data_IF_766404140355
#
_entry.id   IF_766404140355
#
_cell.length_a   1.000
_cell.length_b   1.000
_cell.length_c   1.000
_cell.angle_alpha   90.00
_cell.angle_beta   90.00
_cell.angle_gamma   90.00
#
_symmetry.space_group_name_H-M   'P 1'
#
loop_
_entity.id
_entity.type
_entity.pdbx_description
1 polymer ?
#
# COMPACT_ATOMS: atom_id res chain seq x y z
N UNK A 1 36.06 8.13 -13.44
CA UNK A 1 35.41 9.23 -13.67
C UNK A 1 33.88 8.26 -13.62
N UNK A 2 33.50 7.30 -14.25
CA UNK A 2 32.31 6.70 -14.72
C UNK A 2 32.30 5.40 -13.47
N UNK A 3 32.72 5.28 -12.42
CA UNK A 3 32.30 4.09 -11.43
C UNK A 3 31.82 4.95 -10.40
N UNK A 4 32.31 6.43 -10.06
CA UNK A 4 31.58 7.23 -8.90
C UNK A 4 29.79 7.79 -9.38
N UNK A 5 29.82 7.75 -10.83
CA UNK A 5 28.79 8.54 -11.36
C UNK A 5 27.33 6.58 -11.33
N UNK A 6 27.90 5.68 -11.50
CA UNK A 6 27.34 4.14 -11.40
C UNK A 6 27.25 4.10 -9.79
N UNK A 7 27.54 4.35 -8.97
CA UNK A 7 27.39 4.21 -7.65
C UNK A 7 26.36 5.53 -7.47
N UNK A 8 26.39 6.36 -7.69
CA UNK A 8 25.51 7.54 -7.52
C UNK A 8 23.82 7.34 -7.82
N UNK A 9 24.19 6.76 -9.32
CA UNK A 9 22.85 6.52 -9.98
C UNK A 9 21.85 5.22 -9.17
N UNK A 10 22.86 4.30 -8.81
CA UNK A 10 22.35 3.15 -7.78
C UNK A 10 21.86 3.42 -6.29
N UNK A 11 22.29 4.84 -6.17
CA UNK A 11 21.90 5.16 -4.86
C UNK A 11 20.64 5.78 -4.84
N UNK A 12 20.26 6.02 -6.24
CA UNK A 12 18.83 6.74 -6.53
C UNK A 12 17.61 5.75 -7.25
N UNK A 13 18.03 4.42 -7.89
CA UNK A 13 17.19 3.67 -7.93
C UNK A 13 16.07 3.33 -7.12
N UNK A 14 14.81 3.02 -7.03
CA UNK A 14 13.45 2.85 -6.31
C UNK A 14 13.89 1.55 -5.65
N UNK A 15 13.81 1.53 -4.36
CA UNK A 15 13.66 -0.05 -3.90
C UNK A 15 12.88 -0.88 -3.67
N UNK A 16 11.50 -0.47 -4.42
CA UNK A 16 10.68 -1.38 -5.46
C UNK A 16 9.97 -0.67 -6.49
N UNK A 17 9.89 -0.94 -7.08
CA UNK A 17 8.60 -0.50 -8.59
C UNK A 17 7.95 -1.48 -8.79
N UNK A 18 6.70 -1.49 -9.70
CA UNK A 18 6.02 -2.77 -10.74
C UNK A 18 4.52 -2.02 -10.60
N UNK A 19 3.98 -2.98 -11.58
CA UNK A 19 2.77 -3.07 -11.42
C UNK A 19 1.54 -4.24 -11.25
N UNK A 20 0.77 -3.92 -10.52
CA UNK A 20 0.00 -4.87 -10.31
C UNK A 20 -1.16 -4.81 -10.86
N UNK A 21 -1.82 -6.06 -11.29
CA UNK A 21 -2.57 -6.40 -12.29
C UNK A 21 -4.61 -7.12 -10.94
N UNK A 22 -5.16 -6.12 -10.71
CA UNK A 22 -6.31 -6.58 -9.74
C UNK A 22 -7.35 -7.29 -10.82
N UNK A 23 -7.77 -8.28 -10.02
CA UNK A 23 -8.84 -8.93 -10.20
C UNK A 23 -9.84 -9.38 -9.40
N UNK A 24 -11.04 -9.41 -9.66
CA UNK A 24 -11.81 -9.93 -8.89
C UNK A 24 -12.64 -11.41 -9.20
N UNK A 25 -12.55 -11.97 -8.48
CA UNK A 25 -12.57 -13.81 -9.30
C UNK A 25 -11.44 -14.19 -10.34
N UNK A 26 -11.67 -14.07 -11.65
CA UNK A 26 -10.69 -14.23 -12.53
C UNK A 26 -10.91 -12.99 -13.35
N UNK A 27 -11.73 -11.88 -13.35
CA UNK A 27 -11.53 -10.71 -14.29
C UNK A 27 -11.21 -9.50 -13.81
N UNK A 28 -10.23 -8.92 -14.75
CA UNK A 28 -9.47 -8.07 -14.34
C UNK A 28 -10.06 -6.64 -14.45
N UNK A 29 -10.09 -5.96 -13.08
CA UNK A 29 -11.07 -4.75 -12.44
C UNK A 29 -10.20 -3.17 -12.76
N UNK A 30 -8.77 -3.77 -12.92
CA UNK A 30 -8.02 -2.53 -12.55
C UNK A 30 -6.87 -3.09 -12.50
N UNK A 31 -5.83 -1.71 -12.68
CA UNK A 31 -3.74 -2.18 -12.67
C UNK A 31 -3.47 -0.70 -11.97
N UNK A 32 -2.37 -1.25 -10.96
CA UNK A 32 -1.94 -0.35 -9.57
C UNK A 32 -0.34 -0.36 -10.04
N UNK A 33 -0.05 0.66 -10.89
CA UNK A 33 0.86 1.02 -10.52
C UNK A 33 1.79 1.52 -9.12
N UNK A 34 3.33 1.21 -8.59
CA UNK A 34 3.80 1.96 -7.62
C UNK A 34 5.50 1.93 -8.31
N UNK A 35 5.70 2.97 -7.09
CA UNK A 35 7.23 2.94 -6.49
C UNK A 35 7.51 3.67 -5.33
N UNK A 36 8.54 2.67 -4.67
CA UNK A 36 8.75 3.07 -3.55
C UNK A 36 10.46 3.46 -3.65
N UNK A 37 10.21 4.42 -2.99
CA UNK A 37 11.64 5.42 -3.12
C UNK A 37 12.20 5.60 -2.08
N UNK A 38 13.63 6.24 -1.89
CA UNK A 38 14.17 6.96 -0.88
C UNK A 38 13.62 8.62 -0.67
N UNK A 39 12.89 8.90 0.09
CA UNK A 39 12.29 10.08 0.14
C UNK A 39 13.70 11.28 -0.09
N UNK A 40 13.53 12.38 -0.30
CA UNK A 40 14.54 13.50 0.07
C UNK A 40 15.03 14.09 0.87
N UNK A 41 14.23 13.27 2.47
CA UNK A 41 14.71 13.20 3.95
C UNK A 41 14.82 11.59 4.40
N UNK A 42 14.85 11.70 5.63
CA UNK A 42 15.25 10.89 6.02
C UNK A 42 14.04 9.79 6.16
N UNK A 43 13.84 8.39 5.52
CA UNK A 43 12.38 8.27 5.22
C UNK A 43 12.16 7.27 4.07
N UNK A 44 10.85 7.12 3.50
CA UNK A 44 10.56 6.36 2.16
C UNK A 44 9.00 7.22 1.45
N UNK A 45 9.31 7.28 0.15
CA UNK A 45 8.17 7.86 -0.51
C UNK A 45 7.61 6.78 -0.88
N UNK A 46 6.33 6.20 -0.40
CA UNK A 46 5.44 5.19 -1.62
C UNK A 46 4.29 5.99 -2.42
N UNK A 47 4.67 5.56 -4.00
CA UNK A 47 3.74 6.65 -5.18
C UNK A 47 2.71 5.53 -5.60
N UNK A 48 1.73 5.38 -5.54
CA UNK A 48 0.59 4.73 -6.41
C UNK A 48 -0.15 5.28 -7.24
N UNK A 49 -0.72 4.97 -8.86
CA UNK A 49 -1.45 5.07 -9.61
C UNK A 49 -2.58 3.80 -9.76
N UNK A 50 -4.00 3.71 -9.20
CA UNK A 50 -4.72 2.83 -9.76
C UNK A 50 -5.75 3.13 -10.08
N UNK A 51 -6.03 1.90 -11.54
CA UNK A 51 -7.12 2.76 -12.64
C UNK A 51 -7.93 1.94 -12.77
N UNK A 52 -9.09 1.38 -12.05
CA UNK A 52 -10.12 1.09 -12.07
C UNK A 52 -11.41 1.54 -13.07
N UNK A 53 -10.87 0.62 -14.37
CA UNK A 53 -11.39 0.49 -16.08
C UNK A 53 -12.78 -0.07 -15.84
N UNK A 54 -13.03 -0.96 -15.58
CA UNK A 54 -13.76 -2.36 -16.31
C UNK A 54 -15.44 -1.65 -16.12
N UNK A 55 -15.60 -0.68 -15.16
CA UNK A 55 -16.68 -0.46 -14.80
C UNK A 55 -16.89 1.17 -15.33
N UNK A 56 -17.90 2.01 -15.71
CA UNK A 56 -17.77 3.76 -15.84
C UNK A 56 -18.70 3.75 -15.01
N UNK A 57 -18.55 5.18 -14.65
CA UNK A 57 -17.24 5.76 -14.88
C UNK A 57 -15.97 5.07 -14.28
N UNK A 58 -14.69 5.55 -15.07
CA UNK A 58 -13.25 5.18 -14.72
C UNK A 58 -12.75 5.86 -13.57
N UNK A 59 -12.30 5.35 -12.61
CA UNK A 59 -12.24 5.83 -11.27
C UNK A 59 -10.21 5.46 -11.37
N UNK A 60 -9.40 6.90 -10.82
CA UNK A 60 -8.38 6.71 -10.30
C UNK A 60 -8.11 7.05 -8.99
N UNK A 61 -7.11 6.33 -8.69
CA UNK A 61 -6.84 6.95 -7.47
C UNK A 61 -5.23 6.79 -7.26
N UNK A 62 -4.87 8.05 -6.83
CA UNK A 62 -3.35 8.66 -6.83
C UNK A 62 -2.63 9.05 -5.01
N UNK A 63 -2.44 8.19 -4.48
CA UNK A 63 -1.62 8.54 -2.99
C UNK A 63 -0.20 8.40 -3.09
N UNK A 64 0.11 9.82 -2.78
CA UNK A 64 1.89 9.83 -2.53
C UNK A 64 1.44 9.60 -0.83
N UNK A 65 2.26 8.46 0.18
CA UNK A 65 2.41 8.36 1.18
C UNK A 65 3.83 8.66 0.99
N UNK A 66 4.74 9.51 2.35
CA UNK A 66 5.86 9.52 3.04
C UNK A 66 5.93 8.84 4.31
N UNK A 67 6.55 8.06 4.30
CA UNK A 67 7.08 7.04 5.83
C UNK A 67 8.35 7.61 6.23
N UNK A 68 8.61 8.18 7.64
CA UNK A 68 9.94 8.48 8.28
C UNK A 68 10.47 7.16 8.47
N UNK A 69 11.77 7.57 8.60
CA UNK A 69 12.47 6.82 9.23
C UNK A 69 12.60 5.84 10.27
N UNK A 70 11.22 5.79 11.19
CA UNK A 70 10.83 5.65 11.89
C UNK A 70 9.95 4.61 11.44
N UNK A 71 9.60 4.68 10.26
CA UNK A 71 8.98 3.81 9.28
C UNK A 71 6.79 4.34 9.84
N UNK A 72 7.02 5.29 10.01
CA UNK A 72 6.09 6.07 10.89
C UNK A 72 5.23 6.73 9.17
N UNK A 73 4.01 6.96 9.01
CA UNK A 73 3.46 7.36 7.93
C UNK A 73 3.57 8.99 8.42
N UNK A 74 4.24 9.79 7.81
CA UNK A 74 4.43 11.22 7.94
C UNK A 74 3.31 12.15 7.27
N UNK A 75 3.72 11.92 6.29
CA UNK A 75 2.61 12.87 5.03
C UNK A 75 1.99 12.07 4.22
N UNK A 76 0.47 12.04 3.71
CA UNK A 76 -0.52 11.74 2.65
C UNK A 76 -1.03 12.40 1.60
N UNK A 77 -0.44 12.52 0.28
CA UNK A 77 -1.56 13.27 -1.05
C UNK A 77 -2.13 11.99 -1.09
N UNK A 78 -3.52 11.80 -1.29
CA UNK A 78 -4.29 11.06 -1.90
C UNK A 78 -5.38 11.87 -2.76
N UNK A 79 -5.58 11.86 -4.09
CA UNK A 79 -6.26 12.36 -5.10
C UNK A 79 -7.01 10.97 -5.34
N UNK A 80 -8.36 11.07 -5.41
CA UNK A 80 -9.56 10.42 -5.74
C UNK A 80 -10.06 10.94 -7.38
N UNK A 81 -9.64 10.68 -8.23
CA UNK A 81 -10.67 11.34 -9.42
C UNK A 81 -12.26 10.07 -9.79
N UNK A 82 -13.10 10.08 -8.60
CA UNK A 82 -13.90 9.65 -9.59
C UNK A 82 -14.86 11.02 -9.86
N UNK A 83 -15.63 10.89 -11.30
CA UNK A 83 -16.38 11.43 -11.70
C UNK A 83 -17.62 12.23 -10.44
N UNK A 84 -18.03 11.54 -10.21
CA UNK A 84 -18.95 11.73 -9.29
C UNK A 84 -19.03 12.23 -7.96
N UNK A 85 -18.21 11.27 -8.10
CA UNK A 85 -17.31 12.18 -6.39
C UNK A 85 -16.10 12.54 -5.76
N UNK A 86 -15.11 13.60 -6.77
CA UNK A 86 -14.17 13.87 -6.70
C UNK A 86 -13.46 13.95 -5.22
N UNK A 87 -12.23 13.42 -4.59
CA UNK A 87 -11.69 13.86 -3.46
C UNK A 87 -10.15 13.56 -3.52
N UNK A 88 -10.05 15.08 -2.69
CA UNK A 88 -8.49 14.94 -2.14
C UNK A 88 -8.43 14.72 -1.00
N UNK A 89 -7.26 14.03 -0.16
CA UNK A 89 -7.29 13.54 0.68
C UNK A 89 -5.89 13.81 1.26
N UNK A 90 -5.72 14.98 2.58
CA UNK A 90 -4.67 14.99 2.74
C UNK A 90 -4.12 14.18 4.59
N UNK A 91 -3.19 13.83 4.76
CA UNK A 91 -2.75 13.23 6.11
C UNK A 91 -1.55 13.65 6.30
N UNK A 92 -1.44 14.24 7.74
CA UNK A 92 -0.15 14.68 8.26
C UNK A 92 0.45 14.34 10.01
N UNK A 93 0.84 13.96 10.25
CA UNK A 93 1.27 12.75 11.37
C UNK A 93 1.73 14.38 12.01
N UNK A 94 1.61 15.00 13.06
CA UNK A 94 1.90 15.97 14.03
C UNK A 94 1.73 15.57 15.38
N UNK A 95 2.49 15.67 16.41
CA UNK A 95 2.87 15.28 18.21
C UNK A 95 2.10 13.97 17.96
N UNK A 96 2.17 12.92 17.54
CA UNK A 96 2.04 11.99 17.85
C UNK A 96 0.45 11.98 17.36
N UNK A 97 -0.39 12.46 16.21
CA UNK A 97 -1.65 12.37 16.07
C UNK A 97 -1.73 12.37 14.02
N UNK A 98 -2.10 11.36 13.55
CA UNK A 98 -2.46 11.80 12.01
C UNK A 98 -3.69 12.39 11.78
N UNK A 99 -3.17 13.61 11.78
CA UNK A 99 -4.14 14.53 10.96
C UNK A 99 -4.91 13.62 9.23
N UNK A 100 -6.31 13.33 9.16
CA UNK A 100 -6.59 13.09 7.95
C UNK A 100 -7.73 14.16 7.73
N UNK A 101 -7.36 15.25 6.57
CA UNK A 101 -8.47 16.46 5.95
C UNK A 101 -9.02 15.26 4.48
N UNK A 102 -10.15 15.02 4.54
CA UNK A 102 -10.79 15.64 3.66
C UNK A 102 -11.79 16.35 2.39
N UNK A 103 -11.19 16.47 1.53
CA UNK A 103 -11.53 17.50 0.54
C UNK A 103 -12.44 17.42 -0.24
N UNK A 104 -13.99 17.38 -0.44
CA UNK A 104 -14.55 16.83 -1.62
C UNK A 104 -15.17 18.39 -2.61
N UNK A 105 -16.21 18.40 -3.33
CA UNK A 105 -16.40 19.50 -4.33
C UNK A 105 -17.28 20.25 -3.07
N UNK A 106 -17.56 20.12 -2.07
CA UNK A 106 -18.50 21.01 -1.33
C UNK A 106 -18.72 20.38 0.45
N UNK A 107 -17.74 19.38 0.52
CA UNK A 107 -17.28 19.03 2.20
C UNK A 107 -15.99 18.79 2.37
N UNK A 108 -15.73 19.84 3.33
CA UNK A 108 -14.48 19.22 3.91
C UNK A 108 -14.35 18.87 5.26
N UNK A 109 -13.55 17.95 5.58
CA UNK A 109 -13.85 16.96 6.99
C UNK A 109 -12.39 16.77 7.27
N UNK A 110 -12.36 16.99 8.88
CA UNK A 110 -10.99 16.52 9.43
C UNK A 110 -11.32 14.89 10.55
N UNK A 111 -10.40 14.61 10.44
CA UNK A 111 -10.53 13.30 11.51
C UNK A 111 -9.06 13.56 12.16
N UNK A 112 -8.48 13.11 13.53
CA UNK A 112 -7.54 12.91 14.53
C UNK A 112 -7.45 11.46 14.26
N UNK A 113 -6.35 10.58 14.42
CA UNK A 113 -5.98 9.35 14.87
C UNK A 113 -4.94 9.24 16.04
N UNK A 114 -4.94 9.00 16.75
CA UNK A 114 -3.96 8.48 17.59
C UNK A 114 -2.64 7.81 16.72
N UNK A 115 -1.55 8.12 16.80
CA UNK A 115 -0.35 7.63 15.76
C UNK A 115 0.76 6.94 16.95
N UNK A 116 0.59 6.26 17.98
CA UNK A 116 1.24 6.04 18.81
C UNK A 116 1.52 4.63 18.27
N UNK A 117 3.19 3.71 18.16
CA UNK A 117 3.58 2.46 18.30
C UNK A 117 4.02 2.04 16.67
N UNK A 118 3.38 1.11 16.16
CA UNK A 118 3.44 0.77 14.74
C UNK A 118 2.15 0.97 14.29
N UNK A 119 2.06 1.92 12.92
CA UNK A 119 1.10 2.53 12.68
C UNK A 119 1.16 2.73 10.98
N UNK A 120 0.20 1.81 9.69
CA UNK A 120 0.15 2.72 8.80
C UNK A 120 -1.00 3.35 8.46
N UNK A 121 -0.51 3.80 7.17
CA UNK A 121 -1.87 3.82 5.84
C UNK A 121 -2.65 3.13 5.09
N UNK A 122 -3.51 2.72 5.43
CA UNK A 122 -3.71 1.57 3.83
C UNK A 122 -4.91 1.80 3.36
N UNK A 123 -5.67 1.82 2.47
CA UNK A 123 -6.66 1.78 1.21
C UNK A 123 -7.32 -0.06 0.91
N UNK A 124 -8.45 0.20 0.86
CA UNK A 124 -9.15 -0.88 0.59
C UNK A 124 -8.98 -0.99 -0.76
N UNK A 125 -8.09 -0.19 -1.88
CA UNK A 125 -8.75 -0.15 -3.25
C UNK A 125 -7.21 0.02 -4.01
N UNK A 126 -6.21 0.44 -2.78
CA UNK A 126 -4.73 0.75 -3.00
C UNK A 126 -3.92 -0.65 -2.74
N UNK A 127 -3.47 -1.75 -3.25
CA UNK A 127 -3.01 -2.69 -2.56
C UNK A 127 -1.26 -2.45 -2.02
N UNK A 128 -0.55 -1.49 -3.24
CA UNK A 128 1.22 -1.67 -2.93
C UNK A 128 0.97 -0.79 -1.38
N UNK A 129 0.53 -0.11 -0.98
CA UNK A 129 0.18 0.11 0.60
C UNK A 129 0.25 -1.09 1.55
N UNK A 130 -0.16 -1.80 0.95
CA UNK A 130 -0.23 -3.22 2.21
C UNK A 130 1.62 -3.42 2.78
N UNK A 131 2.31 -3.47 1.42
CA UNK A 131 4.04 -3.66 1.60
C UNK A 131 4.29 -3.13 3.42
N UNK A 132 3.81 -2.08 3.39
CA UNK A 132 3.97 -1.07 5.17
C UNK A 132 3.23 -1.86 6.04
N UNK A 133 2.54 -2.63 6.11
CA UNK A 133 2.00 -3.30 6.92
C UNK A 133 2.96 -4.72 7.26
N UNK A 134 3.09 -5.09 5.94
CA UNK A 134 4.77 -6.65 5.87
C UNK A 134 5.64 -5.92 6.33
N UNK A 135 6.22 -5.12 6.34
CA UNK A 135 7.21 -4.41 7.14
C UNK A 135 7.29 -4.44 8.71
N UNK A 136 6.06 -4.55 9.60
CA UNK A 136 6.38 -5.17 10.68
C UNK A 136 6.01 -6.68 11.15
N UNK A 137 5.76 -7.13 10.09
CA UNK A 137 6.01 -8.92 9.68
C UNK A 137 6.41 -9.85 10.83
N UNK A 138 6.42 -10.47 11.69
CA UNK A 138 7.55 -11.75 12.14
C UNK A 138 7.19 -12.65 12.61
N UNK A 139 8.02 -13.59 13.33
CA UNK A 139 6.88 -15.08 13.11
C UNK A 139 6.22 -15.00 14.29
N UNK A 140 5.89 -14.26 15.12
CA UNK A 140 5.01 -14.02 16.28
C UNK A 140 4.17 -12.77 15.93
N UNK A 141 2.68 -12.78 16.09
CA UNK A 141 1.85 -11.96 15.88
C UNK A 141 2.41 -10.76 16.21
N UNK A 142 1.94 -9.57 15.59
CA UNK A 142 2.44 -8.27 15.65
C UNK A 142 1.33 -7.39 15.44
N UNK A 143 0.73 -6.74 16.41
CA UNK A 143 -0.64 -5.86 16.13
C UNK A 143 0.02 -4.44 15.67
N UNK A 144 -0.85 -4.25 14.51
CA UNK A 144 -0.44 -2.46 13.83
C UNK A 144 -1.59 -2.01 13.74
N UNK A 145 -1.57 -0.81 13.56
CA UNK A 145 -2.89 0.21 13.93
C UNK A 145 -2.88 0.69 12.56
N UNK A 146 -4.01 0.46 12.00
CA UNK A 146 -4.69 0.84 10.36
C UNK A 146 -5.35 2.21 10.35
N UNK A 147 -4.33 2.93 9.24
CA UNK A 147 -5.78 3.76 9.03
C UNK A 147 -5.95 4.05 7.36
N UNK A 148 -7.29 3.44 7.67
CA UNK A 148 -7.72 3.85 6.04
C UNK A 148 -8.31 5.32 5.92
N UNK A 149 -7.48 5.84 5.47
CA UNK A 149 -7.68 7.51 5.09
C UNK A 149 -8.96 7.93 4.59
N UNK A 150 -9.11 7.57 3.70
CA UNK A 150 -10.54 7.40 2.42
C UNK A 150 -11.49 6.93 3.15
N UNK A 151 -11.37 6.33 3.94
CA UNK A 151 -12.85 5.62 4.55
C UNK A 151 -13.35 6.45 5.92
N UNK A 152 -12.72 6.83 6.04
CA UNK A 152 -12.23 7.51 7.90
C UNK A 152 -12.38 6.91 8.49
N UNK A 153 -11.85 5.92 8.54
CA UNK A 153 -12.02 4.94 9.97
C UNK A 153 -10.25 4.37 10.50
N UNK A 154 -10.17 3.78 11.50
CA UNK A 154 -8.72 3.16 12.36
C UNK A 154 -9.75 1.87 12.71
N UNK A 155 -8.27 0.95 12.33
CA UNK A 155 -8.48 -0.20 13.01
C UNK A 155 -7.30 -1.06 13.36
N UNK A 156 -7.33 -2.40 14.33
CA UNK A 156 -6.43 -2.70 14.91
C UNK A 156 -6.07 -4.49 13.79
N UNK A 157 -4.83 -4.35 13.43
CA UNK A 157 -4.70 -5.43 12.44
C UNK A 157 -3.48 -6.16 13.10
N UNK A 158 -3.82 -7.45 12.82
CA UNK A 158 -2.62 -8.63 13.30
C UNK A 158 -1.78 -8.76 12.18
N UNK A 159 -0.47 -8.62 12.18
CA UNK A 159 0.32 -9.19 11.14
C UNK A 159 1.21 -9.69 11.63
N UNK A 160 1.50 -11.09 10.21
CA UNK A 160 2.44 -12.40 11.39
C UNK A 160 3.08 -12.87 9.88
N UNK A 161 4.56 -13.14 9.93
CA UNK A 161 5.19 -13.63 9.04
C UNK A 161 5.06 -15.13 9.35
N UNK A 162 4.36 -16.37 8.28
CA UNK A 162 3.71 -17.64 8.10
C UNK A 162 5.61 -18.10 7.74
N UNK A 163 6.40 -17.38 6.74
CA UNK A 163 7.94 -18.22 6.26
C UNK A 163 7.51 -18.33 5.19
N UNK A 164 8.30 -18.64 4.44
CA UNK A 164 8.29 -19.51 3.13
C UNK A 164 7.05 -20.57 2.45
N UNK A 165 6.53 -19.80 1.72
CA UNK A 165 4.93 -21.42 1.23
C UNK A 165 4.84 -21.61 0.20
N UNK A 166 4.83 -22.49 -0.38
CA UNK A 166 3.90 -22.71 -1.96
C UNK A 166 3.15 -21.73 -2.31
N UNK A 167 2.76 -20.95 -4.21
CA UNK A 167 1.33 -19.86 -4.04
C UNK A 167 1.90 -20.19 -5.30
N UNK A 168 1.03 -19.42 -6.49
CA UNK A 168 0.86 -19.00 -7.64
C UNK A 168 1.26 -17.57 -7.64
N UNK A 169 1.81 -16.98 -8.79
CA UNK A 169 1.61 -15.54 -9.48
C UNK A 169 1.14 -15.08 -10.75
N UNK A 170 0.40 -15.31 -11.07
CA UNK A 170 -0.33 -15.12 -12.67
C UNK A 170 -0.51 -16.57 -13.11
N UNK A 171 -0.78 -17.94 -12.44
CA UNK A 171 -0.66 -18.71 -12.26
C UNK A 171 0.36 -19.70 -12.69
N UNK A 172 1.58 -18.87 -12.35
CA UNK A 172 2.89 -19.59 -12.27
C UNK A 172 3.15 -19.91 -10.91
N UNK A 173 3.78 -21.41 -10.39
CA UNK A 173 4.10 -21.48 -9.16
C UNK A 173 5.27 -20.71 -9.07
N UNK A 174 5.17 -20.70 -7.52
CA UNK A 174 6.32 -19.57 -6.77
C UNK A 174 6.42 -20.71 -5.48
N UNK A 175 7.35 -20.21 -5.28
CA UNK A 175 7.77 -20.64 -3.05
C UNK A 175 8.13 -18.57 -2.66
N UNK A 176 7.13 -18.30 -1.89
CA UNK A 176 7.08 -16.88 -1.61
C UNK A 176 7.14 -16.53 -0.20
N UNK A 177 7.63 -15.19 0.36
CA UNK A 177 7.56 -15.58 1.95
C UNK A 177 6.00 -14.97 1.92
N UNK A 178 5.35 -15.42 2.59
CA UNK A 178 4.06 -15.51 2.85
C UNK A 178 3.85 -14.58 4.66
N UNK A 179 3.13 -13.21 4.55
CA UNK A 179 2.79 -12.37 5.28
C UNK A 179 1.12 -12.34 5.41
N UNK A 180 0.64 -12.73 6.73
CA UNK A 180 -0.81 -12.83 7.48
C UNK A 180 -1.21 -11.24 7.62
N UNK A 181 -2.41 -10.53 7.32
CA UNK A 181 -2.65 -9.72 7.65
C UNK A 181 -4.38 -9.82 8.10
N UNK A 182 -4.34 -9.72 9.43
CA UNK A 182 -5.68 -10.30 10.03
C UNK A 182 -6.55 -9.40 10.71
N UNK A 183 -8.11 -9.39 11.05
CA UNK A 183 -8.44 -8.45 11.48
C UNK A 183 -9.61 -7.22 10.61
N UNK A 184 -10.16 -6.05 10.67
CA UNK A 184 -10.50 -5.41 10.09
C UNK A 184 -11.56 -6.01 9.08
N UNK A 185 -12.48 -4.96 8.57
CA UNK A 185 -13.34 -5.23 7.25
C UNK A 185 -12.46 -6.36 6.56
N UNK A 186 -11.68 -6.57 6.15
CA UNK A 186 -11.74 -7.40 5.08
C UNK A 186 -11.20 -9.08 6.08
N UNK A 187 -11.01 -8.80 7.24
CA UNK A 187 -10.64 -10.13 8.40
C UNK A 187 -9.28 -11.37 7.90
N UNK A 188 -9.09 -11.16 6.41
CA UNK A 188 -7.70 -11.70 5.87
C UNK A 188 -7.12 -11.08 5.22
N UNK A 189 -5.94 -11.19 4.81
CA UNK A 189 -5.43 -10.42 3.94
C UNK A 189 -4.04 -11.13 3.91
N UNK A 190 -3.38 -11.77 2.37
CA UNK A 190 -2.44 -12.70 2.13
C UNK A 190 -2.10 -11.80 1.70
N UNK A 191 -0.19 -11.19 1.97
CA UNK A 191 0.87 -11.00 1.26
C UNK A 191 1.74 -11.75 0.84
N UNK A 192 2.12 -11.65 -0.68
CA UNK A 192 3.44 -13.07 -0.63
C UNK A 192 4.61 -12.05 -1.79
N UNK A 193 5.74 -11.89 -1.02
CA UNK A 193 6.89 -11.38 -1.19
C UNK A 193 7.69 -12.22 -1.66
N UNK A 194 9.04 -11.50 -2.53
CA UNK A 194 10.35 -12.33 -2.91
C UNK A 194 10.89 -12.39 -1.52
N UNK A 195 12.30 -12.79 -1.83
CA UNK A 195 13.24 -12.82 -0.66
C UNK A 195 13.77 -11.48 -1.20
N UNK A 196 13.81 -10.37 -1.50
CA UNK A 196 14.05 -8.76 -1.16
C UNK A 196 12.97 -8.41 -0.51
N UNK A 197 11.83 -8.79 -0.32
CA UNK A 197 10.59 -8.08 0.35
C UNK A 197 9.46 -7.56 -0.39
N UNK A 198 9.83 -7.48 -1.84
CA UNK A 198 8.77 -6.49 -3.13
C UNK A 198 7.98 -7.74 -3.18
N UNK A 199 6.54 -6.85 -3.30
CA UNK A 199 5.12 -7.24 -2.98
C UNK A 199 5.06 -7.81 -4.51
N UNK A 200 4.86 -9.35 -4.38
CA UNK A 200 4.42 -10.22 -5.74
C UNK A 200 3.11 -10.07 -6.30
N UNK A 201 2.04 -10.66 -4.68
CA UNK A 201 0.92 -10.99 -4.82
C UNK A 201 0.20 -10.51 -3.61
N UNK A 202 -0.84 -10.08 -3.57
CA UNK A 202 -1.84 -9.70 -2.48
C UNK A 202 -3.01 -10.62 -2.60
N UNK A 203 -3.51 -10.77 -1.56
CA UNK A 203 -5.31 -11.98 -1.77
C UNK A 203 -5.73 -11.59 -0.67
N UNK A 204 -7.57 -10.97 -1.65
CA UNK A 204 -8.44 -10.49 0.23
C UNK A 204 -9.72 -11.23 -0.06
N UNK A 205 -9.38 -12.59 0.37
CA UNK A 205 -10.68 -14.01 0.08
C UNK A 205 -11.99 -13.44 0.33
N UNK A 206 -11.98 -12.55 1.48
CA UNK A 206 -13.60 -11.95 1.68
C UNK A 206 -14.41 -10.93 0.33
N UNK A 207 -13.64 -10.30 -0.08
CA UNK A 207 -13.91 -10.18 -1.53
C UNK A 207 -13.77 -10.36 -2.93
N UNK A 208 -12.96 -11.57 -2.82
CA UNK A 208 -12.31 -12.55 -3.77
C UNK A 208 -11.47 -11.72 -4.90
N UNK A 209 -10.38 -11.21 -3.97
CA UNK A 209 -9.70 -9.80 -4.99
C UNK A 209 -8.31 -10.66 -4.94
N UNK A 210 -7.75 -10.25 -5.99
CA UNK A 210 -6.40 -10.70 -6.11
C UNK A 210 -5.55 -9.30 -6.80
N UNK A 211 -4.47 -9.19 -6.02
CA UNK A 211 -3.66 -7.96 -6.95
C UNK A 211 -1.80 -8.59 -7.50
N UNK A 212 -1.63 -9.15 -8.69
CA UNK A 212 -0.61 -9.66 -9.15
C UNK A 212 0.00 -9.22 -9.36
N UNK A 213 1.86 -9.14 -9.19
CA UNK A 213 2.58 -8.21 -10.31
C UNK A 213 2.51 -8.82 -11.51
N UNK A 214 2.54 -7.92 -12.61
CA UNK A 214 3.13 -8.38 -13.94
C UNK A 214 4.49 -8.04 -14.23
N UNK A 215 4.95 -9.25 -14.78
CA UNK A 215 6.31 -9.67 -15.72
C UNK A 215 7.22 -7.98 -15.29
N UNK A 216 8.24 -7.95 -15.57
CA UNK A 216 8.79 -6.49 -16.09
C UNK A 216 9.08 -6.95 -17.53
N UNK A 217 8.41 -5.84 -18.38
CA UNK A 217 8.96 -5.99 -19.77
C UNK A 217 9.95 -5.85 -20.26
#
# INVERSE_FOLDING_TARGET
>A
MSALLLVLAALQAPLDEGTLLVRQDTAEIGREAFRLSAARGPGWTLASTVRYDRNRPIVVLNPILEIGADSLPATLEFSVADPRDPLRILGQLARGRFTVRLLGRRTERAREFPASGRVVVLDDSVFALYVLAAWHAGPSPVPVTAIFARAGRREVLVVQDQGIEATTVNRDPASLRHVTVTGGANQLVHLWLDGAGRLLKIEVPASRLTAERTPAS
#
